data_IF_796540669723
#
_entry.id   IF_796540669723
#
_cell.length_a   1.000
_cell.length_b   1.000
_cell.length_c   1.000
_cell.angle_alpha   90.00
_cell.angle_beta   90.00
_cell.angle_gamma   90.00
#
_symmetry.space_group_name_H-M   'P 1'
#
loop_
_entity.id
_entity.type
_entity.pdbx_description
1 polymer ?
#
# COMPACT_ATOMS: atom_id res chain seq x y z
N UNK A 1 5.16 -15.21 -0.10
CA UNK A 1 4.96 -14.90 1.35
C UNK A 1 3.85 -15.60 1.77
N UNK A 2 4.27 -15.62 3.09
CA UNK A 2 3.32 -16.74 4.55
C UNK A 2 2.01 -15.80 4.48
N UNK A 3 1.52 -17.18 4.60
CA UNK A 3 -0.35 -16.78 4.97
C UNK A 3 -0.90 -15.55 6.17
N UNK A 4 0.33 -15.66 6.91
CA UNK A 4 0.11 -14.66 8.48
C UNK A 4 0.43 -13.41 7.95
N UNK A 5 1.37 -13.04 7.15
CA UNK A 5 2.04 -11.58 6.73
C UNK A 5 0.40 -11.04 5.65
N UNK A 6 -0.06 -12.12 4.54
CA UNK A 6 -0.46 -12.21 3.79
C UNK A 6 -2.36 -11.38 4.33
N UNK A 7 -2.25 -12.17 5.67
CA UNK A 7 -3.51 -11.88 6.23
C UNK A 7 -3.42 -10.39 7.31
N UNK A 8 -2.28 -10.29 7.36
CA UNK A 8 -2.22 -8.73 8.14
C UNK A 8 -1.69 -7.42 6.98
N UNK A 9 -1.31 -7.94 6.09
CA UNK A 9 -1.35 -7.14 4.95
C UNK A 9 -2.04 -5.43 4.79
N UNK A 10 -3.30 -5.95 4.77
CA UNK A 10 -4.17 -4.94 5.11
C UNK A 10 -4.43 -3.90 5.71
N UNK A 11 -4.21 -4.37 7.28
CA UNK A 11 -4.35 -3.81 8.23
C UNK A 11 -3.17 -2.78 8.26
N UNK A 12 -1.71 -3.73 8.29
CA UNK A 12 -0.38 -2.95 7.89
C UNK A 12 -0.62 -1.74 7.01
N UNK A 13 -0.54 -2.09 5.83
CA UNK A 13 -0.42 -1.11 4.58
C UNK A 13 -1.42 -0.13 4.42
N UNK A 14 -2.77 -0.75 4.91
CA UNK A 14 -4.04 0.61 4.82
C UNK A 14 -3.83 1.85 6.09
N UNK A 15 -3.62 0.74 7.18
CA UNK A 15 -3.51 1.72 8.30
C UNK A 15 -2.48 3.01 8.24
N UNK A 16 -1.36 2.87 6.89
CA UNK A 16 -0.63 4.27 6.81
C UNK A 16 -0.99 5.12 5.81
N UNK A 17 -2.15 4.53 4.70
CA UNK A 17 -2.46 5.00 3.51
C UNK A 17 -3.49 5.61 3.48
N UNK A 18 -4.25 5.25 4.71
CA UNK A 18 -5.58 5.19 4.89
C UNK A 18 -6.17 4.91 3.39
N UNK A 19 -7.68 4.30 3.62
CA UNK A 19 -8.70 3.37 2.41
C UNK A 19 -9.66 4.89 1.88
N UNK A 20 -9.54 5.04 0.90
CA UNK A 20 -10.46 6.23 0.35
C UNK A 20 -11.07 5.64 -0.59
N UNK A 21 -12.79 5.50 -0.46
CA UNK A 21 -13.53 4.79 -1.68
C UNK A 21 -13.76 5.29 -2.64
N UNK A 22 -13.98 6.68 -2.56
CA UNK A 22 -14.39 7.39 -4.35
C UNK A 22 -13.03 7.65 -5.04
N UNK A 23 -12.96 7.94 -6.40
CA UNK A 23 -12.02 8.67 -6.66
C UNK A 23 -11.30 10.12 -6.52
N UNK A 24 -9.92 9.89 -5.89
CA UNK A 24 -9.74 11.48 -5.56
C UNK A 24 -8.46 11.61 -6.66
N UNK A 25 -7.95 13.28 -6.67
CA UNK A 25 -6.32 13.47 -7.24
C UNK A 25 -5.33 13.39 -6.64
N UNK A 26 -4.30 12.49 -6.33
CA UNK A 26 -3.21 12.09 -5.56
C UNK A 26 -2.30 13.44 -5.68
N UNK A 27 -1.25 13.80 -5.06
CA UNK A 27 -0.09 14.39 -5.23
C UNK A 27 1.01 14.92 -6.34
N UNK A 28 0.53 13.86 -7.36
CA UNK A 28 1.23 13.63 -8.34
C UNK A 28 -0.18 14.14 -9.80
N UNK A 29 -1.43 14.63 -9.39
CA UNK A 29 -2.19 14.73 -10.27
C UNK A 29 -2.97 13.45 -10.76
N UNK A 30 -2.77 12.68 -10.28
CA UNK A 30 -3.13 10.88 -11.04
C UNK A 30 -4.62 10.96 -10.18
N UNK A 31 -5.31 10.35 -10.78
CA UNK A 31 -6.48 9.65 -10.24
C UNK A 31 -6.30 8.86 -9.67
N UNK A 32 -6.70 8.17 -8.06
CA UNK A 32 -6.42 7.36 -7.42
C UNK A 32 -8.05 7.17 -6.71
N UNK A 33 -7.57 5.48 -5.78
CA UNK A 33 -8.51 5.28 -5.12
C UNK A 33 -8.41 4.41 -4.55
N UNK A 34 -8.85 3.38 -3.53
CA UNK A 34 -8.57 2.44 -2.32
C UNK A 34 -7.47 2.89 -1.46
N UNK A 35 -6.50 2.23 -1.65
CA UNK A 35 -5.35 2.06 -0.57
C UNK A 35 -4.23 2.30 -1.48
N UNK A 36 -4.10 3.94 -2.42
CA UNK A 36 -3.69 4.48 -2.89
C UNK A 36 -2.95 3.73 -4.40
N UNK A 37 -4.44 3.32 -5.13
CA UNK A 37 -4.43 2.29 -6.45
C UNK A 37 -4.77 3.53 -7.35
N UNK A 38 -3.71 3.84 -7.97
CA UNK A 38 -3.90 4.56 -9.14
C UNK A 38 -4.46 3.85 -10.38
N UNK A 39 -5.55 4.71 -11.00
CA UNK A 39 -6.66 4.27 -11.76
C UNK A 39 -6.75 5.55 -13.20
N UNK A 40 -5.03 5.95 -13.04
CA UNK A 40 -4.87 7.38 -13.92
C UNK A 40 -3.56 6.67 -14.64
N UNK A 41 -2.76 7.05 -16.07
CA UNK A 41 -1.73 7.29 -15.99
C UNK A 41 -1.65 8.38 -16.47
N UNK A 42 -0.21 8.81 -17.24
CA UNK A 42 0.74 10.16 -17.56
C UNK A 42 -0.67 11.03 -17.85
N UNK A 43 -0.44 12.52 -17.57
CA UNK A 43 -1.23 13.54 -17.41
C UNK A 43 -1.86 13.98 -18.86
N UNK A 44 -1.78 12.97 -19.72
CA UNK A 44 -2.09 13.23 -20.94
C UNK A 44 -3.44 12.94 -21.81
N UNK A 45 -3.51 11.51 -21.20
CA UNK A 45 -4.44 10.49 -21.90
C UNK A 45 -6.17 10.80 -21.55
N UNK A 46 -6.88 10.52 -22.23
CA UNK A 46 -8.23 10.76 -21.66
C UNK A 46 -9.07 9.66 -20.80
N UNK A 47 -10.16 9.17 -20.77
CA UNK A 47 -10.74 8.42 -20.24
C UNK A 47 -10.11 6.49 -20.83
N UNK A 48 -10.34 6.47 -22.11
CA UNK A 48 -10.30 5.87 -22.80
C UNK A 48 -9.02 4.55 -22.73
N UNK A 49 -7.49 5.75 -22.81
CA UNK A 49 -6.32 5.20 -22.03
C UNK A 49 -6.00 4.34 -20.92
N UNK A 50 -7.32 4.66 -19.84
CA UNK A 50 -7.21 4.30 -18.27
C UNK A 50 -8.54 3.61 -17.63
N UNK A 51 -9.58 2.96 -19.01
CA UNK A 51 -10.63 2.23 -19.23
C UNK A 51 -10.25 0.68 -18.17
N UNK A 52 -8.86 -0.07 -18.85
CA UNK A 52 -9.06 -0.81 -17.97
C UNK A 52 -8.66 -0.94 -16.81
N UNK A 53 -7.93 0.16 -16.18
CA UNK A 53 -7.13 0.14 -14.69
C UNK A 53 -9.24 0.36 -13.61
N UNK A 54 -9.35 1.87 -14.90
CA UNK A 54 -10.71 1.96 -13.64
C UNK A 54 -11.91 0.80 -14.01
N UNK A 55 -12.00 -0.05 -14.12
CA UNK A 55 -12.92 -1.08 -14.16
C UNK A 55 -12.28 -2.53 -13.68
N UNK A 56 -11.25 -2.53 -12.78
CA UNK A 56 -10.79 -3.00 -12.04
C UNK A 56 -11.62 -3.03 -10.59
N UNK A 57 -12.67 -2.23 -10.82
CA UNK A 57 -13.73 -1.61 -9.60
C UNK A 57 -14.05 -2.02 -9.90
N UNK A 58 -15.81 -2.08 -9.09
CA UNK A 58 -17.19 -1.83 -9.06
C UNK A 58 -17.48 -0.83 -8.16
N UNK A 59 -18.20 0.34 -9.56
CA UNK A 59 -18.15 1.65 -8.95
C UNK A 59 -19.72 1.32 -8.03
N UNK A 60 -20.09 2.27 -7.40
CA UNK A 60 -21.36 2.60 -6.63
C UNK A 60 -21.46 3.91 -6.49
N UNK A 61 -23.31 4.24 -6.77
CA UNK A 61 -23.77 5.76 -6.82
C UNK A 61 -23.77 5.62 -5.38
N UNK A 62 -23.02 7.01 -4.86
CA UNK A 62 -22.91 7.15 -3.57
C UNK A 62 -24.58 6.88 -2.47
N UNK A 63 -25.23 7.61 -3.72
CA UNK A 63 -26.62 8.67 -3.29
C UNK A 63 -27.92 6.73 -2.82
N UNK A 64 -27.53 5.69 -3.53
CA UNK A 64 -28.49 5.00 -3.42
C UNK A 64 -27.74 3.72 -3.85
N UNK A 65 -26.81 3.34 -3.65
CA UNK A 65 -25.94 1.94 -3.43
C UNK A 65 -25.87 1.76 -4.48
N UNK A 66 -26.21 1.94 -5.76
CA UNK A 66 -26.49 0.96 -7.19
C UNK A 66 -25.11 0.69 -7.95
N UNK A 67 -25.35 -0.01 -8.77
CA UNK A 67 -23.73 -0.14 -9.55
C UNK A 67 -23.82 1.31 -10.70
N UNK A 68 -22.54 1.72 -11.02
CA UNK A 68 -22.36 2.94 -11.60
C UNK A 68 -22.38 2.10 -13.55
N UNK A 69 -23.17 3.19 -14.03
CA UNK A 69 -22.81 2.80 -15.29
C UNK A 69 -21.25 3.02 -15.94
N UNK A 70 -20.78 2.52 -16.84
CA UNK A 70 -19.73 2.79 -17.53
C UNK A 70 -19.69 4.43 -17.97
N UNK A 71 -21.06 4.83 -18.47
CA UNK A 71 -20.57 6.50 -18.64
C UNK A 71 -20.91 7.49 -17.20
N UNK A 72 -21.29 6.66 -16.27
CA UNK A 72 -21.41 7.15 -15.43
C UNK A 72 -19.90 7.51 -13.92
N UNK A 73 -19.40 6.49 -14.24
CA UNK A 73 -17.57 6.10 -14.35
C UNK A 73 -16.61 7.22 -15.02
N UNK A 74 -17.28 7.29 -16.04
CA UNK A 74 -16.30 8.10 -17.30
C UNK A 74 -16.31 9.81 -16.98
N UNK A 75 -17.78 9.87 -16.38
CA UNK A 75 -18.37 11.16 -15.98
C UNK A 75 -17.57 11.71 -15.01
N UNK A 76 -17.23 10.78 -14.04
CA UNK A 76 -16.78 11.26 -12.56
C UNK A 76 -15.25 11.36 -12.71
N UNK A 77 -14.76 10.43 -13.35
CA UNK A 77 -13.31 10.40 -13.74
C UNK A 77 -13.03 11.75 -14.20
N UNK A 78 -13.65 12.32 -15.56
CA UNK A 78 -13.37 13.05 -16.21
C UNK A 78 -13.82 14.78 -15.14
N UNK A 79 -15.06 14.45 -14.12
CA UNK A 79 -14.94 15.47 -13.21
C UNK A 79 -13.52 15.72 -12.44
N UNK A 80 -13.33 14.32 -12.02
CA UNK A 80 -12.10 14.56 -10.60
C UNK A 80 -10.45 15.41 -11.71
N UNK A 81 -10.76 14.83 -13.17
CA UNK A 81 -9.42 15.18 -13.33
C UNK A 81 -9.09 16.50 -13.71
N UNK A 82 -10.64 17.38 -14.40
CA UNK A 82 -11.11 18.66 -14.49
C UNK A 82 -11.00 19.44 -13.20
N UNK A 83 -10.09 18.74 -12.25
CA UNK A 83 -9.79 19.63 -10.75
C UNK A 83 -8.31 19.72 -11.20
N UNK A 84 -8.54 21.55 -11.39
CA UNK A 84 -6.67 21.81 -12.06
C UNK A 84 -5.88 21.31 -10.88
N UNK A 85 -4.53 21.05 -11.40
CA UNK A 85 -3.05 20.67 -10.69
C UNK A 85 -2.83 21.76 -10.11
N UNK A 86 -3.58 22.88 -9.48
CA UNK A 86 -3.02 23.93 -8.93
C UNK A 86 -4.23 24.42 -7.90
N UNK A 87 -4.61 23.72 -7.30
CA UNK A 87 -6.02 24.06 -6.56
C UNK A 87 -5.46 23.09 -4.90
N UNK A 88 -6.23 24.03 -3.85
CA UNK A 88 -5.46 23.52 -2.69
C UNK A 88 -5.91 21.99 -2.49
N UNK A 89 -6.64 21.37 -3.21
CA UNK A 89 -7.09 19.78 -2.93
C UNK A 89 -5.76 19.03 -3.37
N UNK A 90 -4.47 19.33 -3.81
CA UNK A 90 -3.40 18.63 -4.08
C UNK A 90 -2.81 18.74 -2.84
N UNK A 91 -2.65 19.24 -1.95
CA UNK A 91 -2.24 19.50 -0.44
C UNK A 91 -3.10 18.20 -0.02
N UNK A 92 -4.44 18.23 -0.28
CA UNK A 92 -5.12 16.89 1.19
C UNK A 92 -4.32 15.23 0.80
N UNK A 93 -4.33 15.32 1.83
CA UNK A 93 -4.48 13.67 1.35
C UNK A 93 -5.73 13.06 1.41
N UNK A 94 -5.98 11.56 0.70
CA UNK A 94 -7.35 11.45 -0.09
C UNK A 94 -8.36 11.28 0.57
N UNK A 95 -8.22 10.74 2.16
CA UNK A 95 -9.38 11.35 3.24
C UNK A 95 -9.69 12.10 3.79
N UNK A 96 -8.92 13.29 3.44
CA UNK A 96 -9.61 15.03 3.79
C UNK A 96 -10.08 15.41 2.28
N UNK A 97 -9.37 14.68 1.13
CA UNK A 97 -9.97 14.91 0.06
C UNK A 97 -11.81 14.56 -0.22
N UNK A 98 -11.48 13.23 0.44
CA UNK A 98 -13.09 12.37 -0.06
C UNK A 98 -14.11 13.36 0.91
N UNK A 99 -13.83 13.80 2.56
CA UNK A 99 -14.64 14.14 3.26
C UNK A 99 -14.67 15.79 2.72
N UNK A 100 -13.88 16.39 2.29
CA UNK A 100 -14.17 17.58 1.56
C UNK A 100 -15.12 17.35 0.03
N UNK A 101 -14.53 16.78 -0.28
CA UNK A 101 -15.54 16.58 -1.45
C UNK A 101 -16.83 16.30 -1.40
N UNK A 102 -17.30 15.13 -0.58
CA UNK A 102 -18.88 14.80 0.06
C UNK A 102 -19.46 15.44 0.38
N UNK A 103 -18.65 16.98 1.02
CA UNK A 103 -19.51 18.34 1.69
C UNK A 103 -19.87 18.70 0.56
N UNK A 104 -19.17 18.89 -0.30
CA UNK A 104 -20.18 19.81 -1.59
C UNK A 104 -21.14 19.80 -2.41
N UNK A 105 -21.48 21.69 -2.62
CA UNK A 105 -23.09 21.63 -3.46
C UNK A 105 -23.03 21.82 -4.80
N UNK A 106 -23.29 20.93 -5.61
CA UNK A 106 -23.66 19.47 -5.32
C UNK A 106 -22.44 18.54 -4.91
N UNK A 107 -22.44 17.81 -4.47
CA UNK A 107 -21.23 16.98 -4.07
C UNK A 107 -20.44 16.70 -5.69
N UNK A 108 -19.02 16.77 -5.01
CA UNK A 108 -17.85 16.67 -6.05
C UNK A 108 -17.73 15.40 -6.42
N UNK A 109 -17.69 14.52 -5.25
CA UNK A 109 -17.61 12.48 -5.61
C UNK A 109 -19.39 12.15 -5.47
N UNK A 110 -19.26 11.44 -6.50
CA UNK A 110 -20.88 11.06 -6.47
C UNK A 110 -20.84 9.48 -6.77
N UNK A 111 -19.40 8.90 -7.24
CA UNK A 111 -19.17 7.53 -6.80
C UNK A 111 -18.42 7.40 -5.69
N UNK A 112 -18.22 5.71 -4.98
CA UNK A 112 -17.39 4.96 -4.26
C UNK A 112 -17.31 3.61 -4.81
N UNK A 113 -16.66 3.02 -4.72
CA UNK A 113 -16.48 1.63 -4.23
C UNK A 113 -16.99 0.91 -3.03
N UNK A 114 -16.99 -0.17 -2.90
CA UNK A 114 -17.26 -0.99 -1.40
C UNK A 114 -15.94 -1.34 -0.61
N UNK A 115 -15.95 -0.69 0.53
CA UNK A 115 -14.98 -1.47 1.47
C UNK A 115 -14.54 -3.17 1.40
N UNK A 116 -15.60 -3.57 1.52
CA UNK A 116 -15.72 -5.16 2.03
C UNK A 116 -15.29 -6.03 0.30
N UNK A 117 -16.14 -5.59 -0.97
CA UNK A 117 -15.50 -5.89 -2.29
C UNK A 117 -14.13 -5.58 -2.42
N UNK A 118 -13.42 -4.45 -1.90
CA UNK A 118 -11.99 -4.13 -2.23
C UNK A 118 -11.14 -5.07 -1.12
N UNK A 119 -11.20 -5.25 0.05
CA UNK A 119 -10.65 -5.76 0.68
C UNK A 119 -10.77 -6.74 0.19
N UNK A 120 -11.80 -7.94 -0.06
CA UNK A 120 -11.79 -9.52 -0.84
C UNK A 120 -11.42 -9.85 -1.97
N UNK A 121 -11.47 -8.60 -2.89
CA UNK A 121 -11.38 -8.85 -4.45
C UNK A 121 -9.84 -8.18 -4.13
N UNK A 122 -9.72 -6.56 -4.42
CA UNK A 122 -9.22 -6.05 -5.27
C UNK A 122 -7.74 -5.74 -4.25
N UNK A 123 -7.46 -5.79 -3.01
CA UNK A 123 -6.19 -5.66 -2.26
C UNK A 123 -5.58 -7.05 -2.51
N UNK A 124 -5.89 -8.30 -2.19
CA UNK A 124 -5.29 -9.55 -2.56
C UNK A 124 -4.61 -9.20 -3.63
N UNK A 125 -5.17 -9.43 -4.88
CA UNK A 125 -4.58 -8.93 -6.38
C UNK A 125 -3.50 -8.09 -6.10
N UNK A 126 -3.61 -7.25 -5.53
CA UNK A 126 -2.42 -5.87 -5.50
C UNK A 126 -1.78 -6.66 -4.51
N UNK A 127 -1.33 -7.20 -3.24
CA UNK A 127 -0.78 -7.51 -2.80
C UNK A 127 0.03 -8.38 -3.15
N UNK A 128 -0.41 -9.68 -4.60
CA UNK A 128 0.32 -10.65 -4.98
C UNK A 128 0.52 -10.32 -6.27
N UNK A 129 0.11 -9.05 -7.01
CA UNK A 129 1.04 -8.18 -8.07
C UNK A 129 2.51 -7.06 -7.32
N UNK A 130 2.27 -7.01 -6.31
CA UNK A 130 3.38 -6.26 -5.61
C UNK A 130 4.40 -7.67 -5.47
N UNK A 131 4.09 -8.83 -4.70
CA UNK A 131 4.99 -9.98 -4.17
C UNK A 131 6.00 -10.54 -5.77
N UNK A 132 4.60 -10.51 -6.26
CA UNK A 132 5.44 -11.19 -8.00
C UNK A 132 6.30 -10.05 -8.70
N UNK A 133 6.23 -8.60 -8.68
CA UNK A 133 7.51 -7.80 -8.81
C UNK A 133 8.45 -7.71 -8.26
N UNK A 134 8.32 -7.99 -6.81
CA UNK A 134 9.58 -8.41 -5.85
C UNK A 134 10.45 -9.53 -6.34
N UNK A 135 9.62 -10.81 -6.80
CA UNK A 135 10.56 -12.34 -6.57
C UNK A 135 11.07 -11.34 -8.16
N UNK A 136 10.22 -10.66 -8.92
CA UNK A 136 10.72 -10.66 -10.41
C UNK A 136 11.95 -9.44 -10.55
N UNK A 137 12.35 -9.07 -9.26
CA UNK A 137 13.62 -8.23 -9.66
C UNK A 137 14.77 -8.51 -10.08
N UNK A 138 15.54 -7.58 -10.99
CA UNK A 138 16.87 -8.64 -11.88
C UNK A 138 17.52 -8.79 -10.37
N UNK A 139 19.21 -9.52 -10.25
CA UNK A 139 19.80 -9.90 -9.74
C UNK A 139 19.98 -10.59 -8.31
N UNK A 140 18.53 -11.44 -8.15
CA UNK A 140 19.03 -12.25 -6.95
C UNK A 140 18.62 -11.76 -5.91
N UNK A 141 18.29 -10.36 -5.68
CA UNK A 141 18.38 -9.98 -3.96
C UNK A 141 17.12 -10.64 -3.78
N UNK A 142 16.18 -11.04 -4.26
CA UNK A 142 14.70 -11.62 -3.60
C UNK A 142 14.46 -13.12 -3.84
N UNK A 143 15.39 -13.87 -4.45
CA UNK A 143 15.29 -15.14 -5.20
C UNK A 143 14.95 -16.08 -3.86
N UNK A 144 14.98 -16.03 -2.45
CA UNK A 144 14.32 -16.34 -1.32
C UNK A 144 13.59 -16.25 -1.14
N UNK A 145 12.39 -15.10 -1.73
CA UNK A 145 11.17 -14.32 -0.65
C UNK A 145 10.59 -14.99 0.17
N UNK A 146 10.19 -16.36 -0.51
CA UNK A 146 9.36 -16.92 -0.07
C UNK A 146 9.82 -17.58 1.20
N UNK A 147 10.87 -17.95 1.65
CA UNK A 147 11.47 -18.77 2.58
C UNK A 147 12.13 -17.49 3.81
N UNK A 148 11.70 -16.15 3.59
CA UNK A 148 12.28 -14.97 4.57
C UNK A 148 11.09 -14.97 5.55
N UNK A 149 11.47 -14.57 6.76
CA UNK A 149 10.44 -14.48 8.03
C UNK A 149 9.28 -13.59 7.23
N UNK A 150 8.23 -14.19 8.34
CA UNK A 150 7.06 -13.58 7.54
C UNK A 150 6.88 -11.51 8.16
N UNK A 151 7.58 -11.40 8.92
CA UNK A 151 7.95 -9.65 9.43
C UNK A 151 8.44 -9.25 8.24
N UNK A 152 9.52 -10.04 7.70
CA UNK A 152 10.77 -9.15 6.55
C UNK A 152 10.21 -9.29 5.31
N UNK A 153 8.97 -10.37 4.91
CA UNK A 153 7.98 -10.35 4.02
C UNK A 153 7.29 -9.18 3.95
N UNK A 154 6.48 -8.78 5.10
CA UNK A 154 5.77 -7.85 5.13
C UNK A 154 6.19 -6.50 5.08
N UNK A 155 7.64 -6.34 5.91
CA UNK A 155 8.44 -5.12 5.67
C UNK A 155 8.92 -4.89 3.89
N UNK A 156 9.94 -5.89 4.02
CA UNK A 156 9.87 -5.47 2.16
C UNK A 156 8.32 -5.33 1.21
N UNK A 157 7.75 -5.85 1.62
CA UNK A 157 6.44 -5.03 1.03
C UNK A 157 6.22 -3.79 1.33
N UNK A 158 5.70 -3.42 2.26
CA UNK A 158 5.92 -1.93 2.71
C UNK A 158 6.74 -1.32 2.01
N UNK A 159 8.31 -1.52 1.95
CA UNK A 159 9.03 -0.48 1.43
C UNK A 159 8.58 -0.40 -0.21
N UNK A 160 8.18 -1.80 -0.71
CA UNK A 160 7.89 -1.85 -1.98
C UNK A 160 6.44 -0.87 -2.32
N UNK A 161 5.82 -1.25 -1.42
CA UNK A 161 4.12 -0.42 -1.95
C UNK A 161 4.11 1.34 -1.48
N UNK A 162 5.69 1.85 -1.18
CA UNK A 162 5.24 3.28 -0.77
C UNK A 162 6.41 4.33 -1.87
N UNK A 163 7.54 2.60 -2.25
CA UNK A 163 8.19 3.30 -3.42
C UNK A 163 8.19 2.67 -4.64
N UNK A 164 7.72 1.90 -4.95
CA UNK A 164 7.21 1.13 -5.88
C UNK A 164 7.92 -0.49 -6.23
N UNK A 165 7.37 -1.31 -6.64
CA UNK A 165 7.91 -2.62 -6.41
C UNK A 165 8.92 -2.84 -7.75
N UNK A 166 8.70 -2.30 -8.87
CA UNK A 166 9.32 -2.42 -10.29
C UNK A 166 10.66 -2.22 -10.58
N UNK A 167 11.48 -2.95 -10.94
CA UNK A 167 12.80 -2.79 -11.34
C UNK A 167 13.63 -2.14 -12.39
N UNK A 168 12.38 -1.30 -13.11
CA UNK A 168 13.01 -0.52 -14.06
C UNK A 168 13.00 0.97 -13.67
N UNK A 169 14.31 1.30 -13.73
CA UNK A 169 14.61 2.56 -13.56
C UNK A 169 13.77 3.44 -13.93
N UNK A 170 12.98 3.84 -14.06
CA UNK A 170 12.08 4.52 -14.50
C UNK A 170 12.34 6.23 -13.77
N UNK A 171 12.60 6.92 -15.02
CA UNK A 171 13.60 8.08 -14.27
C UNK A 171 12.50 9.45 -14.41
N UNK A 172 10.92 9.12 -14.77
CA UNK A 172 10.26 9.68 -14.83
C UNK A 172 8.89 8.98 -13.34
N UNK A 173 8.75 8.17 -12.95
CA UNK A 173 8.60 7.88 -11.37
C UNK A 173 9.18 8.94 -10.00
N UNK A 174 8.90 9.83 -9.69
CA UNK A 174 8.92 11.12 -8.30
C UNK A 174 10.38 10.34 -7.87
N UNK A 175 11.73 10.69 -8.36
CA UNK A 175 13.38 10.37 -7.79
C UNK A 175 13.27 9.22 -7.96
N UNK A 176 13.43 8.19 -8.77
CA UNK A 176 13.76 6.69 -9.77
C UNK A 176 14.07 6.60 -8.50
N UNK A 177 13.10 6.09 -7.15
CA UNK A 177 13.83 5.08 -6.16
C UNK A 177 12.26 4.34 -6.18
N UNK A 178 13.05 3.48 -6.92
CA UNK A 178 11.86 2.12 -6.33
C UNK A 178 12.86 1.28 -5.23
N UNK A 179 12.28 -0.33 -4.99
CA UNK A 179 13.08 -0.71 -4.09
C UNK A 179 14.35 -1.34 -4.99
N UNK A 180 14.55 -1.41 -6.03
CA UNK A 180 15.53 -1.72 -6.98
C UNK A 180 16.60 -0.46 -7.25
N UNK A 181 16.34 0.66 -6.25
CA UNK A 181 17.42 1.58 -6.20
C UNK A 181 17.88 2.12 -4.99
N UNK A 182 17.73 1.04 -4.25
CA UNK A 182 18.37 1.13 -3.07
C UNK A 182 19.37 -0.15 -2.67
N UNK A 183 21.08 0.43 -2.98
CA UNK A 183 21.35 -1.13 -3.26
C UNK A 183 21.82 -1.54 -2.06
N UNK A 184 22.32 -0.40 -0.91
CA UNK A 184 22.49 -1.04 0.38
C UNK A 184 21.10 -1.86 1.14
N UNK A 185 19.97 -2.14 0.99
CA UNK A 185 18.65 -2.69 1.66
C UNK A 185 18.97 -3.43 0.36
N UNK A 186 18.82 -4.02 -0.74
CA UNK A 186 19.06 -4.82 -1.60
C UNK A 186 20.27 -6.39 -0.77
N UNK A 187 21.15 -5.84 -0.78
CA UNK A 187 22.71 -6.44 -0.61
C UNK A 187 22.25 -6.91 1.04
N UNK A 188 21.47 -6.10 2.09
CA UNK A 188 21.24 -7.11 3.63
C UNK A 188 19.74 -8.12 3.15
N UNK A 189 18.80 -7.91 1.92
CA UNK A 189 17.95 -8.27 2.13
C UNK A 189 18.54 -9.72 1.53
N UNK A 190 19.10 -9.57 0.36
CA UNK A 190 19.82 -10.80 0.04
C UNK A 190 20.72 -11.96 1.26
N UNK A 191 21.33 -10.87 1.99
CA UNK A 191 22.25 -11.75 2.96
C UNK A 191 21.25 -11.94 4.24
N UNK A 192 19.78 -11.56 4.04
CA UNK A 192 18.69 -11.91 5.34
C UNK A 192 19.39 -11.62 6.67
N UNK A 193 20.35 -10.16 6.04
CA UNK A 193 20.98 -9.16 7.89
C UNK A 193 20.00 -8.14 8.12
N UNK A 194 18.89 -8.83 9.10
CA UNK A 194 17.35 -7.87 9.58
C UNK A 194 17.95 -6.85 10.16
N UNK A 195 18.96 -7.39 10.91
CA UNK A 195 19.41 -6.30 12.22
C UNK A 195 20.06 -5.47 11.50
N UNK A 196 20.81 -5.64 10.60
CA UNK A 196 21.32 -4.10 10.38
C UNK A 196 20.35 -3.06 9.24
N UNK A 197 19.58 -4.05 8.53
CA UNK A 197 17.79 -3.46 7.62
C UNK A 197 17.73 -2.33 8.66
N UNK A 198 17.14 -3.44 9.97
CA UNK A 198 16.24 -2.19 11.39
C UNK A 198 17.37 -0.99 11.77
N UNK A 199 18.76 -1.53 11.93
CA UNK A 199 19.43 -0.05 12.61
C UNK A 199 20.05 0.80 11.80
N UNK A 200 20.04 0.82 10.39
CA UNK A 200 20.49 1.72 9.30
C UNK A 200 19.55 2.10 8.51
N UNK A 201 19.79 3.14 7.83
CA UNK A 201 18.81 3.87 6.76
C UNK A 201 19.04 3.78 5.67
N UNK A 202 18.63 2.38 5.43
CA UNK A 202 18.75 1.08 4.07
C UNK A 202 17.82 1.51 3.01
N UNK A 203 16.96 1.99 2.98
CA UNK A 203 16.07 2.48 2.49
C UNK A 203 15.56 4.41 2.65
N UNK A 204 14.83 5.12 1.70
CA UNK A 204 14.33 6.28 2.07
C UNK A 204 13.08 5.94 1.44
N UNK A 205 11.69 6.81 1.77
CA UNK A 205 10.57 7.14 1.70
C UNK A 205 10.10 8.26 0.80
N UNK A 206 9.47 7.77 -0.26
CA UNK A 206 8.99 9.56 -1.08
C UNK A 206 8.37 10.46 -0.49
N UNK A 207 7.38 10.18 0.64
CA UNK A 207 6.48 10.66 1.11
C UNK A 207 6.92 9.91 2.81
N UNK A 208 7.63 10.48 3.87
CA UNK A 208 8.06 10.56 4.60
C UNK A 208 7.15 10.55 5.79
N UNK A 209 6.84 9.38 6.45
CA UNK A 209 5.59 8.98 7.39
C UNK A 209 6.64 8.27 8.27
N UNK A 210 7.32 8.88 8.73
CA UNK A 210 7.78 8.52 10.80
C UNK A 210 7.01 7.59 11.10
N UNK A 211 6.11 7.00 11.23
CA UNK A 211 4.99 6.02 11.74
C UNK A 211 5.53 5.01 10.41
N UNK A 212 5.15 5.08 9.32
CA UNK A 212 5.43 3.69 8.63
C UNK A 212 6.70 3.32 8.69
N UNK A 213 7.80 3.87 9.07
CA UNK A 213 9.44 3.87 9.28
C UNK A 213 9.80 2.92 10.24
N UNK A 214 8.99 3.83 11.37
CA UNK A 214 8.87 3.29 12.81
C UNK A 214 8.33 1.35 12.74
N UNK A 215 7.03 1.25 12.40
CA UNK A 215 6.43 0.29 12.02
C UNK A 215 7.36 -0.78 11.01
N UNK A 216 7.94 -0.60 9.91
CA UNK A 216 8.35 -1.24 9.45
C UNK A 216 9.99 -1.30 9.39
N UNK A 217 10.69 -0.46 10.63
CA UNK A 217 11.81 -1.22 11.03
C UNK A 217 11.64 -1.67 12.46
N UNK A 218 10.54 -2.09 13.08
CA UNK A 218 9.81 -2.86 14.01
C UNK A 218 9.54 -4.27 12.90
N UNK A 219 9.13 -4.58 11.91
CA UNK A 219 9.22 -5.82 11.20
C UNK A 219 10.47 -6.24 11.13
N UNK A 220 11.57 -5.70 10.46
CA UNK A 220 12.90 -5.98 10.32
C UNK A 220 13.55 -6.49 11.94
N UNK A 221 13.11 -5.92 12.68
CA UNK A 221 13.22 -6.49 14.19
C UNK A 221 13.15 -7.45 14.78
N UNK A 222 11.97 -7.83 14.17
CA UNK A 222 11.14 -8.92 14.51
C UNK A 222 11.99 -10.09 13.83
N UNK A 223 11.84 -10.09 12.58
CA UNK A 223 12.63 -10.90 11.70
C UNK A 223 13.51 -11.47 12.03
N UNK A 224 14.77 -10.30 12.75
CA UNK A 224 16.01 -10.88 12.87
C UNK A 224 15.85 -11.22 14.33
N UNK A 225 15.08 -11.59 14.95
CA UNK A 225 14.62 -12.72 16.31
C UNK A 225 13.98 -14.05 15.88
N UNK A 226 13.33 -13.73 15.08
CA UNK A 226 12.21 -15.00 14.64
C UNK A 226 12.69 -16.52 14.72
N UNK A 227 12.36 -17.25 15.93
CA UNK A 227 12.35 -18.76 15.40
C UNK A 227 11.50 -19.52 14.41
N UNK A 228 10.31 -19.40 14.17
CA UNK A 228 9.55 -19.56 13.61
C UNK A 228 9.08 -18.74 12.45
N UNK A 229 10.01 -18.78 11.09
CA UNK A 229 10.02 -17.92 10.23
C UNK A 229 8.28 -17.41 9.88
N UNK A 230 7.44 -18.81 9.20
CA UNK A 230 6.21 -18.10 8.67
C UNK A 230 5.10 -17.96 9.75
N UNK A 231 5.87 -17.82 10.88
CA UNK A 231 4.95 -16.61 12.21
C UNK A 231 5.15 -15.16 11.96
N UNK A 232 3.86 -14.90 12.03
CA UNK A 232 4.22 -12.62 12.01
C UNK A 232 4.50 -12.53 13.37
N UNK A 233 5.54 -11.89 13.81
CA UNK A 233 4.98 -11.08 15.08
C UNK A 233 4.40 -9.95 15.55
N UNK A 234 4.27 -9.61 14.29
CA UNK A 234 3.90 -7.66 14.66
C UNK A 234 1.98 -8.33 14.08
N UNK A 235 1.23 -7.18 15.00
CA UNK A 235 2.13 -6.73 15.85
C UNK A 235 2.07 -7.54 17.55
N UNK A 236 3.08 -6.91 18.10
CA UNK A 236 3.55 -7.91 19.12
C UNK A 236 2.19 -7.99 20.14
N UNK A 237 1.33 -9.04 20.33
CA UNK A 237 0.32 -9.22 20.94
C UNK A 237 1.29 -9.45 22.36
N UNK A 238 1.00 -8.45 23.13
CA UNK A 238 1.40 -8.86 24.49
C UNK A 238 0.96 -9.57 24.93
N UNK A 239 1.65 -11.35 25.19
CA UNK A 239 1.16 -12.32 25.81
C UNK A 239 1.44 -11.97 27.28
N UNK A 240 0.22 -11.51 27.68
CA UNK A 240 0.12 -11.40 29.47
C UNK A 240 0.97 -12.43 29.92
N UNK A 241 1.89 -12.83 30.51
CA UNK A 241 2.56 -13.53 31.11
C UNK A 241 1.44 -14.06 32.17
N UNK A 242 0.41 -14.81 32.45
CA UNK A 242 0.05 -15.28 33.43
C UNK A 242 0.69 -16.02 34.50
N UNK A 243 1.48 -15.11 35.16
CA UNK A 243 1.70 -15.76 36.36
C UNK A 243 1.23 -16.57 36.95
N UNK A 244 1.80 -18.30 36.42
CA UNK A 244 0.80 -19.32 37.40
C UNK A 244 1.72 -19.23 38.80
N UNK A 245 0.91 -18.70 39.70
CA UNK A 245 1.37 -18.60 41.33
C UNK A 245 1.06 -19.83 41.66
N UNK A 246 1.97 -20.95 41.77
CA UNK A 246 1.63 -22.26 42.45
C UNK A 246 1.48 -21.94 43.31
N UNK A 247 0.35 -22.42 44.17
CA UNK A 247 -0.16 -22.59 45.28
C UNK A 247 0.54 -24.15 45.70
N UNK A 248 1.66 -23.68 46.50
CA UNK A 248 2.10 -24.76 47.32
C UNK A 248 1.41 -25.43 47.94
N UNK A 249 0.44 -26.37 47.69
CA UNK A 249 -0.41 -27.15 48.94
C UNK A 249 -0.04 -27.69 49.88
N UNK A 250 0.23 -27.59 51.30
CA UNK A 250 0.65 -27.94 52.59
C UNK A 250 -0.22 -29.35 52.98
#
# INVERSE_FOLDING_TARGET
MHITAKNYAFEFLVGHEGLVLCMYMDVLGLITTGAGNMIDKDSGGGFAAVQTLVNEFNWYRIKDNVPATPAEVEAEWNNIKALTPKGHHLKMNGKIFEDWAKKQIPPLVTLQIKEDEFIKNVFPKKVEQFENAIKKTPLDYFKDFDDFPADAQLGILSVAWANGAYSAYDKKTRDGQTIASFPLFRALCKEQDWRKIAAEKTYRWTNINDGRDIKTQKLFRNAANSFDKTKLIYPVIQIEMIEITGEASK
#
